data_IF_134476364107
#
_entry.id   IF_134476364107
#
_cell.length_a   1.000
_cell.length_b   1.000
_cell.length_c   1.000
_cell.angle_alpha   90.00
_cell.angle_beta   90.00
_cell.angle_gamma   90.00
#
_symmetry.space_group_name_H-M   'P 1'
#
loop_
_entity.id
_entity.type
_entity.pdbx_description
1 polymer ?
#
# COMPACT_ATOMS: atom_id res chain seq x y z
N UNK A 1 -0.70 -29.34 -30.01
CA UNK A 1 -1.22 -28.17 -29.61
C UNK A 1 -0.72 -27.48 -28.56
N UNK A 2 -1.47 -28.43 -27.60
CA UNK A 2 -1.04 -27.77 -25.99
C UNK A 2 0.52 -27.59 -25.83
N UNK A 3 0.88 -28.05 -25.67
CA UNK A 3 2.82 -28.25 -25.75
C UNK A 3 3.48 -26.88 -25.95
N UNK A 4 3.51 -26.94 -27.22
CA UNK A 4 3.58 -25.17 -27.95
C UNK A 4 3.21 -24.46 -27.12
N UNK A 5 2.16 -24.16 -26.83
CA UNK A 5 1.23 -22.66 -26.55
C UNK A 5 1.75 -22.67 -24.91
N UNK A 6 1.95 -23.56 -24.26
CA UNK A 6 2.25 -23.63 -22.62
C UNK A 6 3.92 -23.58 -22.95
N UNK A 7 4.66 -23.90 -23.83
CA UNK A 7 5.92 -23.54 -24.01
C UNK A 7 5.92 -21.95 -24.43
N UNK A 8 5.39 -21.64 -24.81
CA UNK A 8 5.23 -20.03 -25.60
C UNK A 8 4.55 -19.18 -24.81
N UNK A 9 3.55 -19.90 -23.54
CA UNK A 9 3.21 -18.59 -22.84
C UNK A 9 4.24 -18.73 -21.18
N UNK A 10 4.74 -19.95 -21.10
CA UNK A 10 5.88 -19.98 -19.87
C UNK A 10 6.78 -18.86 -20.56
N UNK A 11 7.59 -18.83 -21.59
CA UNK A 11 8.70 -17.93 -21.87
C UNK A 11 7.99 -16.43 -22.00
N UNK A 12 7.06 -16.19 -22.44
CA UNK A 12 6.60 -14.85 -22.44
C UNK A 12 6.31 -14.53 -21.24
N UNK A 13 5.79 -14.96 -20.24
CA UNK A 13 5.80 -15.02 -18.89
C UNK A 13 6.91 -14.89 -17.98
N UNK A 14 8.19 -15.71 -18.04
CA UNK A 14 9.12 -15.47 -17.31
C UNK A 14 10.18 -14.22 -18.19
N UNK A 15 9.94 -13.88 -19.57
CA UNK A 15 11.03 -12.55 -20.17
C UNK A 15 10.06 -11.15 -19.42
N UNK A 16 8.80 -11.17 -19.30
CA UNK A 16 7.70 -10.25 -18.69
C UNK A 16 8.28 -9.53 -16.96
N UNK A 17 8.27 -10.94 -16.19
CA UNK A 17 8.26 -11.26 -15.19
C UNK A 17 9.12 -10.35 -14.23
N UNK A 18 10.18 -10.10 -15.08
CA UNK A 18 11.29 -8.36 -14.45
C UNK A 18 10.32 -7.36 -14.58
N UNK A 19 9.92 -7.15 -15.73
CA UNK A 19 9.47 -5.82 -15.61
C UNK A 19 8.07 -5.57 -14.69
N UNK A 20 7.25 -6.87 -15.24
CA UNK A 20 6.04 -6.83 -13.96
C UNK A 20 6.34 -6.05 -12.54
N UNK A 21 7.11 -6.97 -12.03
CA UNK A 21 7.45 -6.65 -10.40
C UNK A 21 7.93 -5.32 -10.58
N UNK A 22 8.97 -4.66 -11.19
CA UNK A 22 9.21 -3.53 -11.18
C UNK A 22 8.29 -2.48 -11.30
N UNK A 23 7.31 -2.45 -12.21
CA UNK A 23 5.91 -1.97 -12.05
C UNK A 23 5.38 -1.70 -10.72
N UNK A 24 5.23 -2.84 -10.24
CA UNK A 24 4.43 -3.40 -9.31
C UNK A 24 4.88 -2.53 -8.30
N UNK A 25 6.43 -2.61 -7.93
CA UNK A 25 7.23 -1.93 -7.10
C UNK A 25 7.22 -0.34 -6.93
N UNK A 26 7.32 -0.05 -8.30
CA UNK A 26 6.33 1.77 -8.49
C UNK A 26 5.33 1.73 -7.92
N UNK A 27 4.36 1.38 -8.26
CA UNK A 27 3.09 1.41 -7.90
C UNK A 27 2.93 1.33 -6.51
N UNK A 28 3.66 0.52 -5.95
CA UNK A 28 3.48 0.41 -4.28
C UNK A 28 3.66 1.63 -3.67
N UNK A 29 5.20 1.71 -4.31
CA UNK A 29 5.96 2.94 -3.63
C UNK A 29 5.32 4.55 -4.09
N UNK A 30 4.57 4.53 -5.39
CA UNK A 30 3.73 6.09 -5.24
C UNK A 30 2.56 6.18 -4.40
N UNK A 31 1.79 4.69 -4.41
CA UNK A 31 0.47 4.92 -3.67
C UNK A 31 0.93 5.81 -2.07
N UNK A 32 2.01 4.91 -1.45
CA UNK A 32 2.54 5.45 -0.38
C UNK A 32 2.64 6.83 -0.32
N UNK A 33 3.74 7.72 -1.31
CA UNK A 33 3.70 8.48 -1.94
C UNK A 33 2.72 9.62 -1.95
N UNK A 34 1.37 9.26 -2.11
CA UNK A 34 0.24 9.71 -2.43
C UNK A 34 -0.74 9.59 -1.68
N UNK A 35 -0.54 8.43 -0.68
CA UNK A 35 -1.02 8.98 1.00
C UNK A 35 -0.59 9.67 1.75
N UNK A 36 0.39 10.45 1.42
CA UNK A 36 1.00 11.65 1.88
C UNK A 36 1.03 13.21 1.12
N UNK A 37 0.07 13.17 -0.05
CA UNK A 37 -0.37 13.66 -0.26
C UNK A 37 1.14 14.29 -1.28
N UNK A 38 2.16 13.18 -1.76
CA UNK A 38 3.30 13.59 -2.70
C UNK A 38 2.91 13.10 -4.22
N UNK A 39 2.39 14.30 -5.16
CA UNK A 39 2.41 13.51 -6.62
C UNK A 39 3.61 12.81 -6.94
N UNK A 40 3.33 11.47 -7.13
CA UNK A 40 4.82 11.08 -7.82
C UNK A 40 4.31 10.19 -9.62
N UNK A 41 5.44 10.77 -10.71
CA UNK A 41 5.33 9.98 -11.87
C UNK A 41 6.49 8.65 -11.58
N UNK A 42 5.90 8.33 -12.55
CA UNK A 42 7.40 6.67 -12.82
C UNK A 42 8.52 6.90 -12.79
N UNK A 43 8.74 8.13 -12.91
CA UNK A 43 10.03 8.48 -13.13
C UNK A 43 11.21 9.18 -12.11
N UNK A 44 10.18 9.58 -11.18
CA UNK A 44 10.73 9.93 -10.22
C UNK A 44 10.55 9.62 -8.51
N UNK A 45 9.51 8.46 -8.82
CA UNK A 45 8.92 7.51 -7.37
C UNK A 45 10.20 7.06 -6.61
N UNK A 46 11.06 6.97 -7.00
CA UNK A 46 12.24 6.10 -6.21
C UNK A 46 12.83 7.44 -5.33
N UNK A 47 13.37 8.06 -6.30
CA UNK A 47 13.70 9.67 -5.52
C UNK A 47 13.22 10.00 -4.56
N UNK A 48 11.59 10.45 -4.93
CA UNK A 48 10.44 10.85 -3.80
C UNK A 48 10.34 9.79 -2.87
N UNK A 49 10.24 8.75 -3.05
CA UNK A 49 10.33 7.06 -2.10
C UNK A 49 11.55 7.63 -0.97
N UNK A 50 12.84 7.97 -1.34
CA UNK A 50 13.88 7.91 -0.39
C UNK A 50 13.91 9.25 0.17
N UNK A 51 13.27 10.35 -0.37
CA UNK A 51 13.32 11.40 -0.10
C UNK A 51 12.28 11.17 1.19
N UNK A 52 10.86 10.90 1.33
CA UNK A 52 10.45 11.20 2.25
C UNK A 52 9.71 10.17 3.07
N UNK A 53 9.81 8.80 2.63
CA UNK A 53 9.91 7.76 3.61
C UNK A 53 11.01 7.14 4.09
N UNK A 54 11.31 7.45 5.52
CA UNK A 54 12.32 7.53 6.18
C UNK A 54 12.60 5.83 7.15
N UNK A 55 11.66 5.09 7.64
CA UNK A 55 11.65 4.48 8.22
C UNK A 55 11.17 2.87 7.70
N UNK A 56 11.06 1.83 7.63
CA UNK A 56 10.02 1.07 7.17
C UNK A 56 10.13 -0.31 8.29
N UNK A 57 9.32 -0.74 9.34
CA UNK A 57 9.10 -1.56 10.02
C UNK A 57 8.17 -2.46 9.94
N UNK A 58 8.63 -4.22 10.82
CA UNK A 58 7.07 -4.88 11.65
C UNK A 58 6.59 -4.83 12.65
N UNK A 59 4.95 -4.75 12.71
CA UNK A 59 5.09 -4.90 14.21
C UNK A 59 4.39 -6.17 14.45
N UNK A 60 4.41 -7.00 15.55
CA UNK A 60 3.13 -8.23 15.81
C UNK A 60 2.39 -7.60 16.32
N UNK A 61 1.29 -8.38 16.92
CA UNK A 61 -0.10 -8.29 17.23
C UNK A 61 -0.05 -7.35 18.84
N UNK A 62 1.39 -7.48 19.13
CA UNK A 62 1.07 -6.59 20.62
C UNK A 62 1.83 -5.41 20.25
N UNK A 63 1.90 -5.18 19.31
CA UNK A 63 2.42 -2.98 18.86
C UNK A 63 4.08 -3.79 18.88
N UNK A 64 5.33 -4.87 19.33
CA UNK A 64 6.55 -4.80 19.19
C UNK A 64 7.08 -5.37 18.04
N UNK A 65 8.46 -4.85 17.43
CA UNK A 65 9.36 -4.51 16.68
C UNK A 65 9.42 -5.93 16.26
N UNK A 66 9.21 -6.40 14.82
CA UNK A 66 9.74 -8.06 14.53
C UNK A 66 10.85 -7.85 13.16
N UNK A 67 12.26 -8.07 14.14
CA UNK A 67 13.29 -7.94 13.23
C UNK A 67 13.67 -8.93 12.15
N UNK A 68 14.17 -8.53 11.00
CA UNK A 68 14.75 -9.46 10.10
C UNK A 68 13.05 -9.42 9.03
N UNK A 69 12.42 -9.47 9.25
CA UNK A 69 11.40 -9.07 7.79
C UNK A 69 11.79 -8.07 7.55
N UNK A 70 11.47 -7.56 5.98
CA UNK A 70 11.45 -6.34 5.39
C UNK A 70 9.79 -6.14 5.05
N UNK A 71 9.42 -5.08 5.78
CA UNK A 71 7.88 -4.13 5.47
C UNK A 71 7.64 -4.15 4.06
N UNK A 72 8.43 -3.97 2.98
CA UNK A 72 7.80 -3.88 1.78
C UNK A 72 7.96 -4.94 1.20
N UNK A 73 8.25 -6.48 1.74
CA UNK A 73 8.15 -7.47 0.92
C UNK A 73 6.68 -7.95 1.58
N UNK A 74 6.08 -7.34 2.56
CA UNK A 74 5.13 -8.10 3.49
C UNK A 74 3.67 -7.95 2.51
N UNK A 75 3.14 -9.25 1.97
CA UNK A 75 1.77 -9.14 1.57
C UNK A 75 0.82 -9.02 2.47
N UNK A 76 -0.34 -8.39 2.90
CA UNK A 76 -1.16 -8.02 3.99
C UNK A 76 -2.31 -9.42 3.64
N UNK A 77 -2.36 -9.73 2.30
CA UNK A 77 -3.66 -10.82 2.27
C UNK A 77 -3.39 -12.18 2.54
N UNK A 78 -1.70 -11.99 2.45
CA UNK A 78 -1.01 -13.51 3.00
C UNK A 78 -1.22 -13.79 5.20
N UNK A 79 -0.63 -11.93 5.11
CA UNK A 79 -0.86 -12.48 6.28
C UNK A 79 -1.65 -12.07 7.50
N UNK A 80 -3.17 -11.89 6.47
CA UNK A 80 -4.59 -12.16 7.06
C UNK A 80 -5.34 -13.51 7.75
N UNK A 81 -4.28 -14.13 6.51
CA UNK A 81 -4.77 -15.76 6.81
C UNK A 81 -4.02 -16.87 7.99
N UNK A 82 -2.73 -15.98 8.73
CA UNK A 82 -2.23 -16.51 9.66
C UNK A 82 -3.08 -16.11 11.13
N UNK A 83 -3.03 -17.14 12.29
CA UNK A 83 -3.30 -16.46 13.26
C UNK A 83 -2.77 -15.09 13.81
N UNK A 84 -3.12 -14.41 14.28
CA UNK A 84 -2.71 -13.02 14.94
C UNK A 84 -1.43 -12.78 15.62
N UNK A 85 -1.20 -13.95 16.36
CA UNK A 85 0.39 -13.73 16.91
C UNK A 85 1.37 -14.28 16.09
N UNK A 86 1.38 -14.69 14.55
CA UNK A 86 2.26 -14.91 13.99
C UNK A 86 2.04 -13.83 12.48
N UNK A 87 1.16 -12.90 12.71
CA UNK A 87 1.14 -11.55 11.52
C UNK A 87 2.02 -10.65 12.23
N UNK A 88 2.99 -10.50 10.41
CA UNK A 88 3.68 -9.42 10.30
C UNK A 88 2.97 -8.40 9.86
N UNK A 89 2.93 -7.14 10.82
CA UNK A 89 2.21 -5.86 10.57
C UNK A 89 3.03 -4.85 9.59
N UNK A 90 2.93 -4.73 8.64
CA UNK A 90 4.00 -3.32 7.83
C UNK A 90 3.75 -2.25 8.17
N UNK A 91 4.64 -1.68 8.88
CA UNK A 91 4.31 0.10 9.08
C UNK A 91 5.67 1.00 8.44
N UNK A 92 4.90 2.17 8.23
CA UNK A 92 6.04 3.16 7.52
C UNK A 92 5.81 4.26 8.19
N UNK A 93 7.35 5.04 8.37
CA UNK A 93 7.16 6.53 8.61
C UNK A 93 7.44 7.22 7.62
N UNK A 94 6.64 8.47 7.37
CA UNK A 94 7.25 9.22 6.57
C UNK A 94 7.33 10.85 7.03
N UNK A 95 8.62 11.39 6.79
CA UNK A 95 8.71 12.63 6.78
C UNK A 95 8.16 14.22 5.59
N UNK A 96 7.12 14.74 5.60
CA UNK A 96 6.76 15.32 4.81
C UNK A 96 7.29 16.73 5.04
N UNK A 97 8.63 16.85 5.25
CA UNK A 97 9.17 18.06 5.02
C UNK A 97 8.64 19.47 5.88
N UNK A 98 7.41 19.35 5.99
CA UNK A 98 6.79 20.82 6.57
C UNK A 98 5.52 20.53 7.44
N UNK A 99 5.80 19.39 8.66
CA UNK A 99 5.02 19.18 9.59
C UNK A 99 6.05 18.16 10.61
N UNK A 100 4.87 17.34 11.22
CA UNK A 100 4.97 15.99 11.95
C UNK A 100 5.46 15.02 11.36
N UNK A 101 6.19 13.92 11.65
CA UNK A 101 6.35 13.07 10.58
C UNK A 101 4.66 11.78 11.01
N UNK A 102 4.53 11.17 9.47
CA UNK A 102 3.06 10.51 9.54
C UNK A 102 3.49 9.13 9.58
N UNK A 103 2.81 8.19 10.17
CA UNK A 103 2.64 7.10 9.88
C UNK A 103 1.81 6.54 9.03
N UNK A 104 2.43 5.36 8.13
CA UNK A 104 1.54 5.23 6.65
C UNK A 104 1.28 3.81 7.16
N UNK A 105 0.12 3.40 6.69
CA UNK A 105 -0.43 1.58 7.17
C UNK A 105 -1.25 1.22 5.84
N UNK A 106 -0.27 0.17 5.51
CA UNK A 106 -1.15 -0.55 4.68
C UNK A 106 -2.43 -1.52 4.76
N UNK A 107 -3.72 -1.20 4.01
CA UNK A 107 -5.06 -1.92 4.52
C UNK A 107 -5.38 -2.70 3.13
N UNK A 108 -5.90 -3.42 3.19
CA UNK A 108 -6.22 -5.01 2.74
C UNK A 108 -8.02 -5.24 2.89
N UNK A 109 -8.73 -5.09 2.31
CA UNK A 109 -10.09 -5.50 2.37
C UNK A 109 -10.25 -6.14 1.09
N UNK A 110 -12.38 -6.76 1.10
CA UNK A 110 -12.86 -7.75 0.10
C UNK A 110 -13.35 -6.51 -0.56
N UNK A 111 -13.78 -6.19 -2.18
CA UNK A 111 -14.61 -5.86 -2.49
C UNK A 111 -15.70 -6.56 -2.86
N UNK A 112 -16.55 -5.96 -4.03
CA UNK A 112 -17.80 -7.02 -4.59
C UNK A 112 -17.09 -7.87 -5.39
N UNK A 113 -16.04 -7.44 -5.96
CA UNK A 113 -15.46 -8.02 -7.33
C UNK A 113 -14.08 -8.92 -7.46
N UNK A 114 -13.36 -7.87 -6.20
CA UNK A 114 -12.03 -8.11 -6.37
C UNK A 114 -11.33 -7.71 -5.22
N UNK A 115 -10.33 -8.10 -4.51
CA UNK A 115 -9.89 -7.88 -3.58
C UNK A 115 -9.32 -6.21 -3.81
N UNK A 116 -9.34 -5.03 -2.37
CA UNK A 116 -8.93 -3.73 -2.24
C UNK A 116 -8.12 -3.47 -1.52
N UNK A 117 -7.32 -2.68 -2.16
CA UNK A 117 -5.74 -2.09 -1.02
C UNK A 117 -5.45 -0.80 -1.34
N UNK A 118 -4.65 -0.92 -0.23
CA UNK A 118 -4.68 1.19 -0.29
C UNK A 118 -3.44 1.07 0.85
N UNK A 119 -3.57 2.15 1.56
CA UNK A 119 -2.74 3.16 2.07
C UNK A 119 -3.32 4.34 3.21
N UNK A 120 -3.51 3.92 4.35
CA UNK A 120 -4.06 4.88 5.41
C UNK A 120 -2.80 6.19 6.38
N UNK A 121 -2.54 7.25 5.91
CA UNK A 121 -1.83 7.92 6.62
C UNK A 121 -2.11 8.64 7.82
N UNK A 122 -1.51 8.69 9.11
CA UNK A 122 -2.17 9.38 10.13
C UNK A 122 -0.84 9.93 10.68
N UNK A 123 -1.35 11.30 11.26
CA UNK A 123 -0.57 12.62 12.07
C UNK A 123 -0.39 11.75 13.24
N UNK A 124 0.50 12.35 14.34
CA UNK A 124 0.79 11.49 15.23
C UNK A 124 0.18 11.00 16.22
N UNK A 125 -1.06 11.98 16.36
CA UNK A 125 -2.17 11.46 17.03
C UNK A 125 -2.33 10.21 17.20
N UNK A 126 -2.09 9.43 16.02
CA UNK A 126 -2.45 8.13 15.79
C UNK A 126 -4.10 8.03 15.41
N UNK A 127 -4.61 9.00 15.15
CA UNK A 127 -6.07 9.05 15.21
C UNK A 127 -6.47 10.14 14.00
N UNK A 128 -6.06 10.90 13.65
CA UNK A 128 -6.60 11.94 12.92
C UNK A 128 -5.78 11.24 11.49
N UNK A 129 -6.64 11.21 10.64
CA UNK A 129 -6.15 10.74 8.85
C UNK A 129 -5.31 11.73 8.27
N UNK A 130 -4.29 11.90 7.92
CA UNK A 130 -3.38 12.57 6.97
C UNK A 130 -3.84 12.04 5.67
N UNK A 131 -3.90 11.15 4.99
CA UNK A 131 -4.14 10.75 3.92
C UNK A 131 -4.90 9.62 3.89
N UNK A 132 -5.43 8.98 2.29
CA UNK A 132 -5.22 8.14 2.18
C UNK A 132 -4.91 7.86 0.32
N UNK A 133 -4.87 6.92 0.31
CA UNK A 133 -4.80 5.76 -1.05
C UNK A 133 -5.46 4.92 -1.49
N UNK A 134 -6.64 4.26 -2.43
CA UNK A 134 -7.01 3.39 -2.70
C UNK A 134 -7.15 2.46 -4.01
N UNK A 135 -6.50 1.20 -4.36
CA UNK A 135 -6.99 0.60 -5.17
C UNK A 135 -7.53 -0.76 -5.08
N UNK A 136 -8.02 -0.99 -6.45
CA UNK A 136 -8.62 -2.72 -6.68
C UNK A 136 -8.23 -2.79 -7.94
N UNK A 137 -8.42 -4.42 -7.82
CA UNK A 137 -8.09 -5.37 -8.75
C UNK A 137 -9.08 -5.40 -9.65
N UNK A 138 -10.25 -5.66 -9.73
CA UNK A 138 -11.61 -5.53 -10.16
C UNK A 138 -12.81 -5.22 -10.35
N UNK A 139 -12.82 -4.26 -9.54
CA UNK A 139 -14.16 -3.14 -9.12
C UNK A 139 -14.62 -2.86 -10.58
N UNK A 140 -15.91 -2.18 -10.94
CA UNK A 140 -16.55 -1.85 -11.93
C UNK A 140 -16.41 -0.20 -12.11
N UNK A 141 -16.09 -0.03 -13.30
CA UNK A 141 -15.70 1.65 -13.73
C UNK A 141 -16.64 2.35 -13.30
N UNK A 142 -16.52 3.47 -13.03
CA UNK A 142 -18.12 4.53 -13.07
C UNK A 142 -18.63 3.91 -11.46
N UNK A 143 -18.69 3.20 -10.76
CA UNK A 143 -19.16 2.57 -9.86
C UNK A 143 -17.65 2.36 -8.02
N UNK A 144 -17.58 0.86 -8.42
CA UNK A 144 -16.34 0.51 -6.86
C UNK A 144 -15.55 0.78 -7.61
N UNK A 145 -15.09 0.98 -8.65
CA UNK A 145 -13.77 2.07 -9.30
C UNK A 145 -13.36 3.04 -8.29
N UNK A 146 -14.66 3.70 -8.28
CA UNK A 146 -14.63 5.70 -8.13
C UNK A 146 -13.52 5.79 -6.84
N UNK A 147 -13.10 4.26 -5.80
CA UNK A 147 -12.47 4.08 -5.00
C UNK A 147 -11.03 5.35 -4.66
N UNK A 148 -10.39 5.01 -6.10
CA UNK A 148 -9.16 5.41 -6.30
C UNK A 148 -9.31 6.76 -6.99
N UNK A 149 -10.06 7.86 -6.85
CA UNK A 149 -10.00 9.30 -7.63
C UNK A 149 -9.81 10.06 -6.15
N UNK A 150 -9.31 10.91 -6.65
CA UNK A 150 -8.85 12.37 -5.86
C UNK A 150 -10.40 12.96 -4.81
N UNK A 151 -10.94 12.70 -5.48
CA UNK A 151 -12.55 13.02 -5.13
C UNK A 151 -12.90 12.62 -4.06
N UNK A 152 -12.85 10.99 -3.88
CA UNK A 152 -12.89 10.04 -3.17
C UNK A 152 -12.25 9.98 -1.91
N UNK A 153 -10.82 9.87 -1.87
CA UNK A 153 -9.78 9.68 -1.31
C UNK A 153 -10.03 11.02 -0.58
N UNK A 154 -10.08 12.05 -0.88
CA UNK A 154 -9.96 13.47 -0.06
C UNK A 154 -11.07 13.71 0.98
N UNK A 155 -12.41 13.11 0.77
CA UNK A 155 -13.16 12.84 1.89
C UNK A 155 -12.86 12.45 3.17
N UNK A 156 -11.50 11.60 3.21
CA UNK A 156 -10.69 11.18 4.60
C UNK A 156 -9.90 11.67 5.45
N UNK A 157 -9.66 13.12 4.55
CA UNK A 157 -8.84 13.91 5.34
C UNK A 157 -9.39 14.90 6.56
N UNK A 158 -8.67 14.56 7.74
CA UNK A 158 -8.61 15.14 8.75
C UNK A 158 -9.71 14.65 9.42
N UNK A 159 -10.73 13.57 8.94
CA UNK A 159 -11.46 12.68 9.46
C UNK A 159 -10.59 11.60 10.75
N UNK A 160 -11.25 11.44 11.79
CA UNK A 160 -10.65 10.85 12.86
C UNK A 160 -11.17 9.26 13.04
N UNK A 161 -10.56 8.20 13.41
CA UNK A 161 -10.38 7.01 13.29
C UNK A 161 -11.70 6.63 14.71
N UNK A 162 -11.43 7.32 15.73
CA UNK A 162 -11.76 6.67 16.90
C UNK A 162 -12.29 8.14 17.73
N UNK A 163 -13.86 7.97 17.86
CA UNK A 163 -14.48 9.16 18.94
C UNK A 163 -13.37 9.62 19.91
N UNK A 164 -14.20 10.66 20.57
CA UNK A 164 -13.61 10.87 22.28
C UNK A 164 -14.20 10.04 22.79
N UNK A 165 -14.13 9.39 23.69
CA UNK A 165 -14.91 8.51 24.76
C UNK A 165 -14.91 9.19 25.94
#
# INVERSE_FOLDING_TARGET
>A
MVVIVAALLSLAATLLQPAQQRNLEIEKKKSMLESIRIPATRENTFELYDKYIKESFVLNSNGETVEGVDAFTVVLRNEQKKPLEKQSLPVFRAATGEGEPVIILPVEGKGLWGPINGYVSLKQDMNTIYGVTFDHKSETPGLGAEINTTSFESMFRDKRLYDEK
#
